data_IF_239067606338
#
_entry.id   IF_239067606338
#
_cell.length_a   1.000
_cell.length_b   1.000
_cell.length_c   1.000
_cell.angle_alpha   90.00
_cell.angle_beta   90.00
_cell.angle_gamma   90.00
#
_symmetry.space_group_name_H-M   'P 1'
#
loop_
_entity.id
_entity.type
_entity.pdbx_description
1 polymer ?
#
# COMPACT_ATOMS: atom_id res chain seq x y z
N UNK A 1 -9.46 12.16 22.24
CA UNK A 1 -9.26 12.20 20.86
C UNK A 1 -10.29 10.81 20.73
N UNK A 2 -10.86 10.75 19.71
CA UNK A 2 -11.74 9.63 18.80
C UNK A 2 -10.27 8.93 18.25
N UNK A 3 -11.41 7.12 18.36
CA UNK A 3 -10.10 6.46 17.29
C UNK A 3 -9.99 6.61 16.17
N UNK A 4 -9.05 6.38 15.40
CA UNK A 4 -8.54 6.62 13.95
C UNK A 4 -8.10 5.70 13.92
N UNK A 5 -8.37 5.06 13.05
CA UNK A 5 -7.79 3.63 12.14
C UNK A 5 -7.10 3.98 10.96
N UNK A 6 -5.59 3.88 11.03
CA UNK A 6 -4.02 4.53 10.12
C UNK A 6 -3.82 3.07 9.56
N UNK A 7 -4.00 3.20 7.86
CA UNK A 7 -3.25 2.30 7.25
C UNK A 7 -2.09 2.65 6.35
N UNK A 8 -0.85 1.96 6.77
CA UNK A 8 0.34 2.90 5.47
C UNK A 8 0.32 1.91 4.43
N UNK A 9 0.33 2.11 2.78
CA UNK A 9 0.26 1.14 1.99
C UNK A 9 0.59 1.71 1.37
N UNK A 10 1.25 0.72 -0.27
CA UNK A 10 2.16 1.44 -0.89
C UNK A 10 3.01 -0.37 -1.52
N UNK A 11 3.19 0.08 -2.42
CA UNK A 11 4.17 -1.20 -3.37
C UNK A 11 5.11 -2.25 -2.26
N UNK A 12 5.89 -3.24 -2.27
CA UNK A 12 6.54 -3.25 -1.52
C UNK A 12 7.89 -2.75 -2.10
N UNK A 13 8.98 -2.39 -0.85
CA UNK A 13 10.08 -1.53 -1.09
C UNK A 13 9.96 -0.47 -1.56
N UNK A 14 8.85 0.44 -1.34
CA UNK A 14 8.64 1.70 -1.17
C UNK A 14 9.14 2.50 0.17
N UNK A 15 9.73 1.91 1.10
CA UNK A 15 10.31 2.52 2.46
C UNK A 15 9.08 2.34 3.53
N UNK A 16 7.73 1.71 2.79
CA UNK A 16 6.83 1.60 3.90
C UNK A 16 7.10 1.61 5.30
N UNK A 17 8.08 0.38 5.84
CA UNK A 17 8.33 0.11 7.05
C UNK A 17 9.21 1.42 7.54
N UNK A 18 9.83 2.11 7.09
CA UNK A 18 10.55 2.87 7.47
C UNK A 18 9.66 3.88 7.57
N UNK A 19 8.40 4.38 7.03
CA UNK A 19 7.67 5.42 7.29
C UNK A 19 6.64 4.76 8.57
N UNK A 20 6.68 3.91 8.74
CA UNK A 20 5.89 2.80 10.19
C UNK A 20 6.60 3.13 11.20
N UNK A 21 7.76 3.29 11.09
CA UNK A 21 9.13 3.00 12.04
C UNK A 21 8.84 4.83 13.03
N UNK A 22 8.98 5.94 11.64
CA UNK A 22 8.91 6.80 11.71
C UNK A 22 7.33 7.70 12.50
N UNK A 23 6.38 7.04 12.35
CA UNK A 23 5.17 7.56 12.67
C UNK A 23 4.76 6.85 14.12
N UNK A 24 5.69 5.75 14.35
CA UNK A 24 5.66 5.10 15.57
C UNK A 24 6.04 5.86 16.41
N UNK A 25 7.31 6.72 16.47
CA UNK A 25 8.04 7.94 17.46
C UNK A 25 6.89 8.79 17.85
N UNK A 26 5.63 8.57 17.55
CA UNK A 26 4.77 9.53 17.98
C UNK A 26 4.07 9.70 19.36
N UNK A 27 3.33 9.83 20.51
CA UNK A 27 3.26 9.06 21.44
C UNK A 27 1.42 9.45 21.61
N UNK A 28 1.19 9.69 19.99
CA UNK A 28 -0.30 9.23 20.07
C UNK A 28 -0.81 7.95 19.02
N UNK A 29 0.21 7.63 18.34
CA UNK A 29 0.36 6.65 16.94
C UNK A 29 0.79 5.31 17.55
N UNK A 30 0.53 4.05 17.28
CA UNK A 30 0.96 2.54 17.41
C UNK A 30 0.29 2.09 16.41
N UNK A 31 0.75 1.74 15.23
CA UNK A 31 1.18 0.92 14.27
C UNK A 31 1.92 -0.25 14.05
N UNK A 32 1.15 -1.58 13.83
CA UNK A 32 1.83 -2.84 13.65
C UNK A 32 2.40 -2.63 12.33
N UNK A 33 3.71 -3.69 11.96
CA UNK A 33 4.23 -3.98 11.17
C UNK A 33 3.93 -5.60 10.85
N UNK A 34 3.10 -4.98 9.48
CA UNK A 34 2.66 -6.49 9.05
C UNK A 34 1.75 -7.59 10.17
N UNK A 35 0.74 -7.07 10.91
CA UNK A 35 -0.19 -7.91 11.59
C UNK A 35 -0.82 -8.77 10.56
N UNK A 36 -1.50 -8.14 9.59
CA UNK A 36 -1.58 -8.78 8.68
C UNK A 36 -3.09 -9.59 8.75
N UNK A 37 -4.14 -9.35 9.65
CA UNK A 37 -5.39 -9.22 10.29
C UNK A 37 -6.37 -9.31 9.14
N UNK A 38 -6.24 -8.35 8.10
CA UNK A 38 -7.52 -7.85 6.82
C UNK A 38 -6.83 -9.11 5.75
N UNK A 39 -5.89 -9.70 5.31
CA UNK A 39 -5.39 -10.94 4.77
C UNK A 39 -5.87 -11.71 5.03
N UNK A 40 -5.72 -12.09 6.33
CA UNK A 40 -7.23 -13.41 7.56
C UNK A 40 -8.14 -13.46 7.35
N UNK A 41 -8.80 -12.23 7.64
CA UNK A 41 -10.50 -12.18 7.67
C UNK A 41 -10.85 -11.93 6.51
N UNK A 42 -10.51 -11.47 5.29
CA UNK A 42 -10.79 -11.75 4.12
C UNK A 42 -10.70 -13.08 3.81
N UNK A 43 -9.34 -13.71 3.70
CA UNK A 43 -9.53 -15.31 3.15
C UNK A 43 -10.70 -16.17 3.84
N UNK A 44 -11.11 -16.09 5.34
CA UNK A 44 -11.51 -16.47 6.39
C UNK A 44 -13.27 -16.21 5.52
N UNK A 45 -13.70 -14.79 5.23
CA UNK A 45 -14.87 -14.64 4.63
C UNK A 45 -15.16 -15.53 3.19
N UNK A 46 -14.05 -15.17 2.48
CA UNK A 46 -14.04 -15.66 1.09
C UNK A 46 -14.38 -16.91 0.71
N UNK A 47 -13.81 -17.71 1.29
CA UNK A 47 -13.38 -19.12 1.53
C UNK A 47 -14.81 -19.76 1.92
N UNK A 48 -15.78 -19.15 2.75
CA UNK A 48 -17.29 -19.45 3.23
C UNK A 48 -18.07 -18.89 1.88
N UNK A 49 -17.93 -18.53 0.88
CA UNK A 49 -18.66 -17.61 0.25
C UNK A 49 -18.37 -18.79 -1.22
N UNK A 50 -17.51 -19.34 -0.95
CA UNK A 50 -17.38 -20.37 -2.38
C UNK A 50 -17.81 -21.91 -1.67
N UNK A 51 -18.16 -22.44 -0.79
CA UNK A 51 -18.82 -23.21 0.16
C UNK A 51 -20.33 -23.53 -0.53
N UNK A 52 -20.53 -22.67 -1.44
CA UNK A 52 -22.24 -21.98 -1.65
C UNK A 52 -22.71 -23.64 -1.84
N UNK A 53 -22.47 -24.98 -1.84
CA UNK A 53 -23.36 -26.04 -1.39
C UNK A 53 -23.36 -26.70 -0.47
N UNK A 54 -22.90 -26.29 0.38
CA UNK A 54 -23.24 -26.35 1.59
C UNK A 54 -24.33 -25.75 2.72
N UNK A 55 -24.53 -24.25 2.53
CA UNK A 55 -25.05 -22.97 2.78
C UNK A 55 -26.10 -22.45 1.66
N UNK A 56 -27.34 -22.13 1.90
CA UNK A 56 -28.29 -21.83 1.47
C UNK A 56 -28.01 -20.11 1.30
N UNK A 57 -28.04 -19.50 -0.35
CA UNK A 57 -27.30 -18.20 -0.37
C UNK A 57 -28.23 -17.63 0.33
N UNK A 58 -29.31 -17.18 1.37
CA UNK A 58 -29.71 -16.21 2.24
C UNK A 58 -29.32 -16.36 3.35
N UNK A 59 -28.16 -17.86 3.74
CA UNK A 59 -27.59 -17.91 4.94
C UNK A 59 -26.16 -17.32 5.07
N UNK A 60 -25.47 -17.50 3.31
CA UNK A 60 -24.54 -17.06 3.25
C UNK A 60 -24.69 -15.13 2.63
N UNK A 61 -25.54 -14.60 2.80
CA UNK A 61 -25.80 -12.80 2.82
C UNK A 61 -25.95 -12.44 3.70
N UNK A 62 -26.64 -13.31 4.98
CA UNK A 62 -26.78 -12.94 6.01
C UNK A 62 -25.58 -13.02 6.90
N UNK A 63 -24.94 -13.90 6.77
CA UNK A 63 -23.22 -14.45 7.44
C UNK A 63 -22.74 -12.76 6.84
N UNK A 64 -22.25 -12.80 5.72
CA UNK A 64 -21.66 -11.63 5.04
C UNK A 64 -21.71 -10.46 5.57
N UNK A 65 -23.06 -10.05 5.51
CA UNK A 65 -24.00 -9.24 5.77
C UNK A 65 -23.81 -8.66 8.09
N UNK A 66 -23.34 -9.58 8.57
CA UNK A 66 -23.36 -9.79 9.87
C UNK A 66 -21.67 -9.74 10.71
N UNK A 67 -20.82 -10.28 9.65
CA UNK A 67 -19.56 -10.19 9.54
C UNK A 67 -18.72 -8.72 9.49
N UNK A 68 -18.98 -8.59 8.14
CA UNK A 68 -18.86 -6.78 7.76
C UNK A 68 -19.25 -5.98 8.97
N UNK A 69 -20.09 -6.21 9.35
CA UNK A 69 -21.04 -4.73 10.68
C UNK A 69 -19.99 -5.43 11.70
N UNK A 70 -19.83 -6.97 11.97
CA UNK A 70 -19.11 -6.59 13.40
C UNK A 70 -17.42 -6.73 13.21
N UNK A 71 -17.10 -6.97 12.29
CA UNK A 71 -15.08 -7.17 11.82
C UNK A 71 -14.75 -5.80 12.32
N UNK A 72 -15.01 -4.63 12.52
CA UNK A 72 -14.35 -3.82 12.90
C UNK A 72 -14.20 -3.38 13.92
N UNK A 73 -15.10 -3.62 15.04
CA UNK A 73 -15.53 -3.39 16.37
C UNK A 73 -14.42 -4.87 16.37
N UNK A 74 -14.32 -6.04 16.41
CA UNK A 74 -13.82 -6.90 16.68
C UNK A 74 -12.09 -6.75 15.95
N UNK A 75 -11.79 -6.22 15.55
CA UNK A 75 -10.24 -6.05 15.03
C UNK A 75 -10.04 -4.69 15.70
N UNK A 76 -10.59 -3.89 15.95
CA UNK A 76 -10.37 -2.72 17.46
C UNK A 76 -10.31 -3.50 18.68
N UNK A 77 -11.00 -3.83 19.28
CA UNK A 77 -11.12 -5.04 20.48
C UNK A 77 -9.72 -5.60 20.35
N UNK A 78 -8.95 -6.38 19.27
CA UNK A 78 -7.92 -7.28 18.70
C UNK A 78 -6.60 -5.91 19.56
N UNK A 79 -6.81 -4.83 18.82
CA UNK A 79 -6.08 -3.77 18.75
C UNK A 79 -5.66 -3.46 20.53
N UNK A 80 -6.62 -3.43 20.99
CA UNK A 80 -7.36 -2.75 22.23
C UNK A 80 -7.13 -3.84 23.74
N UNK A 81 -7.59 -4.82 23.55
CA UNK A 81 -7.44 -6.27 24.29
C UNK A 81 -6.17 -6.89 24.24
N UNK A 82 -5.84 -7.60 23.09
CA UNK A 82 -5.00 -8.36 22.71
C UNK A 82 -3.33 -7.70 22.78
N UNK A 83 -3.47 -6.39 22.01
CA UNK A 83 -1.79 -5.93 21.71
C UNK A 83 -1.74 -5.14 22.74
N UNK A 84 -2.66 -4.29 23.27
CA UNK A 84 -2.55 -3.19 24.68
C UNK A 84 -2.35 -2.02 24.20
N UNK A 85 -2.97 -2.18 23.00
CA UNK A 85 -3.08 -0.27 22.28
C UNK A 85 -3.80 0.70 22.78
N UNK A 86 -2.95 1.26 23.32
CA UNK A 86 -4.25 2.48 23.99
C UNK A 86 -3.80 4.01 23.08
N UNK A 87 -3.21 4.30 22.19
CA UNK A 87 -3.20 5.29 21.12
C UNK A 87 -4.49 5.27 20.77
N UNK A 88 -4.84 6.79 20.42
CA UNK A 88 -5.75 7.39 19.43
C UNK A 88 -5.79 7.05 18.01
N UNK A 89 -4.40 7.25 17.33
CA UNK A 89 -4.11 6.63 16.25
C UNK A 89 -3.66 4.87 16.40
N UNK A 90 -4.27 4.09 15.79
CA UNK A 90 -3.78 3.00 15.73
C UNK A 90 -3.71 2.53 14.46
N UNK A 91 -3.35 1.24 14.07
CA UNK A 91 -3.60 0.54 12.69
C UNK A 91 -2.40 -0.57 12.40
N UNK A 92 -1.95 -0.66 10.74
CA UNK A 92 -0.89 -1.57 10.35
C UNK A 92 -0.14 -0.89 9.22
N UNK A 93 1.03 -1.46 9.17
CA UNK A 93 1.75 -1.40 7.92
C UNK A 93 1.78 -2.27 7.27
N UNK A 94 0.62 -3.15 6.41
CA UNK A 94 1.50 -4.17 5.01
C UNK A 94 0.79 -3.94 4.11
N UNK A 95 2.37 -3.64 3.02
CA UNK A 95 1.56 -3.67 1.98
C UNK A 95 0.90 -4.62 1.14
N UNK A 96 1.18 -5.89 0.75
CA UNK A 96 0.09 -6.64 0.48
C UNK A 96 -1.51 -6.31 0.97
N UNK A 97 -2.14 -5.89 1.66
CA UNK A 97 -2.97 -4.80 1.48
C UNK A 97 -4.06 -4.31 0.30
N UNK A 98 -3.37 -4.04 -0.27
CA UNK A 98 -3.13 -3.76 -1.54
C UNK A 98 -2.62 -4.23 -3.29
N UNK A 99 -2.19 -5.62 -2.78
CA UNK A 99 -2.10 -6.56 -3.65
C UNK A 99 -3.53 -7.47 -4.44
N UNK A 100 -3.57 -6.76 -5.92
CA UNK A 100 -4.89 -7.54 -6.44
C UNK A 100 -4.68 -8.79 -6.44
N UNK A 101 -3.43 -9.48 -6.83
CA UNK A 101 -3.24 -10.90 -6.51
C UNK A 101 -3.36 -11.25 -5.54
N UNK A 102 -2.85 -10.68 -4.15
CA UNK A 102 -1.94 -11.37 -3.19
C UNK A 102 -1.68 -12.58 -3.11
N UNK A 103 -2.37 -13.40 -2.98
CA UNK A 103 -2.42 -14.69 -2.20
C UNK A 103 -1.85 -16.23 -2.80
N UNK A 104 -1.63 -15.50 -4.10
CA UNK A 104 -2.08 -17.15 -5.10
C UNK A 104 -0.49 -17.66 -5.82
N UNK A 105 0.08 -16.64 -5.34
CA UNK A 105 1.30 -16.97 -5.79
C UNK A 105 2.98 -16.97 -5.03
N UNK A 106 2.52 -16.67 -3.79
CA UNK A 106 3.90 -16.63 -3.20
C UNK A 106 3.89 -17.65 -1.59
N UNK A 107 3.02 -18.44 -1.40
CA UNK A 107 2.69 -19.16 -0.16
C UNK A 107 2.32 -20.43 -0.68
N UNK A 108 3.45 -20.95 -1.40
CA UNK A 108 2.93 -22.53 -1.42
C UNK A 108 2.14 -23.76 -0.50
N UNK A 109 1.80 -23.03 0.91
CA UNK A 109 0.96 -23.83 1.58
C UNK A 109 -0.52 -23.39 1.76
N UNK A 110 -0.77 -22.38 0.54
CA UNK A 110 -2.05 -21.29 0.80
C UNK A 110 -2.44 -20.95 -0.81
N UNK A 111 -2.28 -21.61 -1.36
CA UNK A 111 -1.84 -21.01 -3.02
C UNK A 111 -3.42 -21.81 -3.41
N UNK A 112 -3.91 -22.47 -3.05
CA UNK A 112 -5.71 -22.76 -3.41
C UNK A 112 -6.72 -22.61 -3.23
N UNK A 113 -6.51 -20.63 -2.85
CA UNK A 113 -8.29 -20.12 -2.44
C UNK A 113 -7.67 -18.63 -3.55
N UNK A 114 -7.88 -18.39 -4.59
CA UNK A 114 -7.80 -17.20 -5.22
C UNK A 114 -8.90 -16.26 -4.73
N UNK A 115 -7.99 -15.12 -3.79
CA UNK A 115 -9.00 -14.03 -3.15
C UNK A 115 -9.12 -12.57 -4.55
N UNK A 116 -10.24 -12.52 -4.39
CA UNK A 116 -10.71 -10.95 -5.35
C UNK A 116 -10.54 -9.65 -5.01
N UNK A 117 -9.35 -9.51 -5.65
CA UNK A 117 -9.03 -8.00 -5.56
C UNK A 117 -8.52 -8.11 -4.05
N UNK A 118 -7.96 -6.73 -3.78
CA UNK A 118 -6.69 -6.21 -2.34
C UNK A 118 -7.69 -6.08 -1.23
N UNK A 119 -7.37 -6.22 -0.04
CA UNK A 119 -7.93 -5.81 1.37
C UNK A 119 -8.56 -4.55 1.24
N UNK A 120 -7.92 -3.39 0.96
CA UNK A 120 -8.30 -1.88 1.01
C UNK A 120 -9.98 -1.48 1.03
N UNK A 121 -10.84 -2.60 0.10
CA UNK A 121 -12.24 -2.41 0.14
C UNK A 121 -12.98 -2.44 1.48
N UNK A 122 -12.70 -4.08 1.55
CA UNK A 122 -12.78 -4.80 3.33
C UNK A 122 -12.36 -3.61 4.08
N UNK A 123 -10.81 -3.09 4.56
CA UNK A 123 -10.43 -2.18 5.43
C UNK A 123 -12.18 -0.85 5.79
N UNK A 124 -12.44 -0.78 4.50
CA UNK A 124 -12.82 0.71 4.43
C UNK A 124 -14.39 0.42 5.07
N UNK A 125 -14.89 -0.89 4.43
CA UNK A 125 -16.15 -1.39 4.85
C UNK A 125 -16.19 -1.62 6.02
N UNK A 126 -15.42 -2.11 6.95
CA UNK A 126 -15.34 -2.28 8.37
C UNK A 126 -14.88 -1.56 9.12
N UNK A 127 -14.24 -0.73 8.82
CA UNK A 127 -13.60 0.85 9.69
C UNK A 127 -13.81 1.60 8.64
N UNK A 128 -15.04 2.45 8.47
CA UNK A 128 -15.23 3.84 7.78
C UNK A 128 -14.39 4.69 8.06
N UNK A 129 -14.08 5.10 9.09
CA UNK A 129 -13.60 6.32 9.82
C UNK A 129 -12.14 5.94 9.09
N UNK A 130 -11.52 4.94 8.51
CA UNK A 130 -10.05 4.18 8.46
C UNK A 130 -9.47 5.77 8.04
N UNK A 131 -7.96 5.71 7.85
CA UNK A 131 -7.28 6.78 7.06
C UNK A 131 -6.42 5.83 6.54
N UNK A 132 -5.85 6.49 5.26
CA UNK A 132 -5.06 5.57 4.49
C UNK A 132 -3.73 6.81 4.12
N UNK A 133 -2.75 6.16 4.14
CA UNK A 133 -1.20 6.48 3.79
C UNK A 133 -0.36 5.79 2.79
N UNK A 134 -0.72 6.43 1.18
CA UNK A 134 0.13 5.60 0.52
C UNK A 134 1.44 6.40 -0.08
N UNK A 135 2.40 5.94 1.01
CA UNK A 135 3.53 5.80 -0.12
C UNK A 135 4.27 5.33 -1.14
N UNK A 136 4.53 6.19 -1.96
CA UNK A 136 5.28 5.68 -3.02
C UNK A 136 6.69 6.19 -3.25
N UNK A 137 7.52 5.05 -4.49
CA UNK A 137 9.10 5.41 -4.78
C UNK A 137 8.95 4.72 -6.12
N UNK A 138 9.99 5.74 -6.89
CA UNK A 138 10.18 5.70 -8.02
C UNK A 138 10.51 3.57 -8.81
N UNK A 139 9.22 3.51 -9.70
CA UNK A 139 9.19 2.31 -10.08
C UNK A 139 10.63 1.04 -10.33
N UNK A 140 11.73 1.79 -10.69
CA UNK A 140 12.59 1.26 -11.06
C UNK A 140 13.35 0.83 -9.92
N UNK A 141 13.75 2.00 -8.84
CA UNK A 141 14.16 1.96 -7.78
C UNK A 141 13.64 0.39 -6.90
N UNK A 142 12.31 0.33 -7.00
CA UNK A 142 11.41 -0.47 -6.59
C UNK A 142 11.79 -2.18 -6.74
N UNK A 143 11.48 -1.93 -7.68
CA UNK A 143 12.21 -3.08 -8.89
C UNK A 143 13.68 -3.58 -8.70
N UNK A 144 14.64 -3.00 -8.95
CA UNK A 144 15.96 -3.12 -8.33
C UNK A 144 15.74 -3.64 -7.04
N UNK A 145 15.26 -2.85 -6.32
CA UNK A 145 15.34 -3.63 -4.66
C UNK A 145 14.05 -4.85 -4.19
N UNK A 146 13.92 -5.46 -5.05
CA UNK A 146 12.82 -7.12 -5.03
C UNK A 146 13.90 -7.96 -5.92
N UNK A 147 14.66 -7.37 -6.85
CA UNK A 147 15.84 -8.15 -7.69
C UNK A 147 16.81 -8.78 -6.85
N UNK A 148 17.28 -7.68 -6.13
CA UNK A 148 18.40 -7.26 -4.66
C UNK A 148 17.76 -8.61 -3.73
N UNK A 149 16.58 -8.65 -3.16
CA UNK A 149 15.90 -9.90 -2.27
C UNK A 149 15.56 -11.04 -2.74
N UNK A 150 15.75 -11.52 -4.36
CA UNK A 150 15.70 -12.62 -5.00
C UNK A 150 13.73 -12.87 -5.09
N UNK A 151 13.18 -11.73 -4.56
CA UNK A 151 11.86 -11.67 -4.57
C UNK A 151 11.16 -12.12 -6.03
N UNK A 152 11.84 -11.70 -7.16
CA UNK A 152 11.47 -11.37 -8.98
C UNK A 152 12.63 -11.67 -9.50
N UNK A 153 12.81 -11.90 -10.63
CA UNK A 153 13.79 -12.78 -11.63
C UNK A 153 14.34 -11.23 -12.16
N UNK A 154 13.33 -10.57 -12.66
CA UNK A 154 13.80 -9.29 -14.02
C UNK A 154 13.53 -7.89 -13.29
N UNK A 155 14.29 -6.92 -13.57
CA UNK A 155 13.29 -5.15 -13.14
C UNK A 155 12.21 -5.21 -13.76
N UNK A 156 11.87 -5.31 -14.88
CA UNK A 156 10.31 -5.61 -15.80
C UNK A 156 9.53 -5.74 -14.95
N UNK A 157 9.82 -7.45 -14.21
CA UNK A 157 8.87 -7.88 -13.59
C UNK A 157 8.25 -6.93 -12.38
N UNK A 158 9.04 -6.80 -11.73
CA UNK A 158 9.16 -5.65 -10.53
C UNK A 158 8.37 -4.19 -10.74
N UNK A 159 8.48 -3.75 -11.83
CA UNK A 159 7.88 -2.66 -12.80
C UNK A 159 6.40 -3.22 -12.33
N UNK A 160 6.17 -4.42 -13.51
CA UNK A 160 4.61 -4.70 -13.58
C UNK A 160 4.00 -4.93 -12.23
N UNK A 161 4.77 -5.34 -11.21
CA UNK A 161 4.22 -5.61 -9.34
C UNK A 161 3.96 -4.23 -9.20
N UNK A 162 4.99 -3.00 -9.37
CA UNK A 162 4.31 -1.91 -8.86
C UNK A 162 3.35 -1.20 -9.29
N UNK A 163 3.03 -1.69 -10.92
CA UNK A 163 2.28 -1.05 -11.39
C UNK A 163 0.71 -1.40 -11.34
N UNK A 164 0.66 -2.64 -10.88
CA UNK A 164 -0.68 -3.20 -10.38
C UNK A 164 -0.94 -3.08 -8.52
N UNK A 165 0.24 -2.74 -7.79
CA UNK A 165 -0.34 -1.82 -6.46
C UNK A 165 -0.67 -0.46 -6.72
N UNK A 166 0.49 -0.21 -7.56
CA UNK A 166 0.00 1.67 -7.33
C UNK A 166 -1.81 1.78 -8.04
N UNK A 167 -1.95 1.00 -9.02
CA UNK A 167 -3.24 1.01 -10.00
C UNK A 167 -4.26 0.88 -9.24
N UNK A 168 -4.28 -0.24 -8.27
CA UNK A 168 -5.01 -0.30 -7.11
C UNK A 168 -5.49 0.43 -6.33
N UNK A 169 -4.20 0.96 -5.55
CA UNK A 169 -4.33 2.12 -4.71
C UNK A 169 -4.66 3.79 -5.55
N UNK A 170 -4.54 4.05 -6.70
CA UNK A 170 -5.06 4.94 -7.39
C UNK A 170 -6.45 4.64 -7.22
N UNK A 171 -7.38 3.60 -7.78
CA UNK A 171 -8.57 3.29 -8.02
C UNK A 171 -8.80 3.70 -6.39
N UNK A 172 -8.39 2.94 -5.44
CA UNK A 172 -9.18 2.87 -4.14
C UNK A 172 -9.52 3.82 -3.66
N UNK A 173 -8.04 4.76 -3.92
CA UNK A 173 -8.12 6.57 -3.27
C UNK A 173 -9.48 7.64 -3.87
N UNK A 174 -9.73 7.09 -5.29
CA UNK A 174 -10.40 7.91 -6.37
C UNK A 174 -12.03 7.05 -5.81
N UNK A 175 -12.32 6.61 -4.66
CA UNK A 175 -13.12 5.92 -3.54
C UNK A 175 -13.72 6.47 -2.34
N UNK A 176 -12.32 6.87 -2.06
CA UNK A 176 -12.56 7.70 -0.69
C UNK A 176 -13.17 8.75 -0.18
N UNK A 177 -13.43 9.08 0.73
CA UNK A 177 -13.95 10.45 1.04
C UNK A 177 -13.10 11.35 1.01
N UNK A 178 -13.26 12.91 1.12
CA UNK A 178 -11.76 13.76 1.47
C UNK A 178 -11.53 13.04 2.84
N UNK A 179 -10.15 13.75 2.72
CA UNK A 179 -9.78 13.55 4.40
C UNK A 179 -9.26 12.20 4.69
N UNK A 180 -10.23 10.77 3.98
CA UNK A 180 -9.59 9.64 4.29
C UNK A 180 -8.07 9.14 3.83
N UNK A 181 -6.95 9.85 2.58
CA UNK A 181 -6.28 9.43 1.80
C UNK A 181 -5.05 10.59 2.00
N UNK A 182 -3.81 10.10 2.01
CA UNK A 182 -2.97 10.79 2.00
C UNK A 182 -1.71 10.65 1.15
N UNK A 183 -1.34 11.11 -0.20
CA UNK A 183 0.15 10.14 -1.25
C UNK A 183 1.43 11.19 -0.46
N UNK A 184 2.37 10.64 -0.96
CA UNK A 184 3.52 11.06 -1.18
C UNK A 184 5.16 10.44 -1.23
N UNK A 185 5.72 10.79 -1.75
CA UNK A 185 7.18 9.74 -2.57
C UNK A 185 7.98 9.58 -1.05
N UNK A 186 8.60 8.32 -1.10
CA UNK A 186 9.87 8.36 -0.62
C UNK A 186 10.84 9.35 -0.18
N UNK A 187 11.06 10.05 -1.54
CA UNK A 187 11.56 11.08 -1.42
C UNK A 187 11.39 12.19 -0.63
N UNK A 188 9.92 12.78 -0.86
CA UNK A 188 9.50 13.93 -0.08
C UNK A 188 9.85 13.67 1.65
N UNK A 189 9.37 12.29 2.11
CA UNK A 189 9.71 11.74 3.35
C UNK A 189 11.35 12.19 3.60
N UNK A 190 12.37 11.74 3.05
CA UNK A 190 13.53 12.23 2.77
C UNK A 190 14.36 13.69 3.17
N UNK A 191 13.85 14.56 1.37
CA UNK A 191 14.23 15.25 1.14
C UNK A 191 13.70 16.72 1.60
N UNK A 192 12.48 16.95 2.39
CA UNK A 192 11.41 17.41 2.60
C UNK A 192 10.81 17.29 4.27
N UNK A 193 11.62 16.80 4.69
CA UNK A 193 10.68 16.14 6.56
C UNK A 193 9.59 16.64 7.31
N UNK A 194 10.50 18.33 6.91
CA UNK A 194 9.69 19.17 7.97
C UNK A 194 8.31 19.28 7.07
N UNK A 195 8.20 19.27 6.09
CA UNK A 195 7.48 19.64 5.25
C UNK A 195 5.98 18.17 5.17
N UNK A 196 6.59 17.16 5.02
CA UNK A 196 6.16 16.24 4.99
C UNK A 196 5.50 15.80 6.24
N UNK A 197 6.14 16.08 7.45
CA UNK A 197 5.91 15.72 8.88
C UNK A 197 4.66 16.76 9.04
N UNK A 198 4.65 18.19 8.55
CA UNK A 198 3.54 18.45 8.82
C UNK A 198 2.43 18.50 8.23
N UNK A 199 2.19 17.96 7.24
CA UNK A 199 1.32 17.31 5.93
C UNK A 199 0.66 16.24 6.80
N UNK A 200 1.49 14.89 7.03
CA UNK A 200 1.01 13.99 8.46
C UNK A 200 0.24 14.98 9.57
N UNK A 201 0.56 15.35 9.90
CA UNK A 201 -0.16 16.24 11.29
C UNK A 201 -1.25 16.70 11.09
N UNK A 202 -1.33 17.30 9.71
CA UNK A 202 -3.00 17.88 9.07
C UNK A 202 -3.66 17.19 8.94
N UNK A 203 -2.85 15.67 8.32
CA UNK A 203 -3.70 14.35 7.85
C UNK A 203 -4.08 14.17 9.16
N UNK A 204 -3.37 13.34 10.16
CA UNK A 204 -3.85 12.96 11.21
C UNK A 204 -4.78 13.73 12.56
N UNK A 205 -4.43 15.28 12.86
CA UNK A 205 -4.75 15.90 13.56
C UNK A 205 -3.88 15.80 14.58
N UNK A 206 -2.22 16.17 14.07
CA UNK A 206 -1.59 16.00 15.27
C UNK A 206 -1.08 17.70 15.71
N UNK A 207 -1.19 17.50 17.41
CA UNK A 207 -0.86 19.05 17.51
C UNK A 207 0.63 18.86 17.43
N UNK A 208 1.69 18.43 17.64
CA UNK A 208 2.75 18.54 17.30
C UNK A 208 3.64 17.26 16.26
N UNK A 209 4.29 17.45 15.67
CA UNK A 209 5.05 16.91 14.52
C UNK A 209 6.56 16.62 14.65
N UNK A 210 6.89 17.32 16.04
CA UNK A 210 8.71 17.93 16.25
C UNK A 210 9.07 15.78 16.60
N UNK A 211 8.23 14.98 17.12
CA UNK A 211 8.99 13.76 17.36
C UNK A 211 9.33 13.16 16.08
N UNK A 212 8.26 13.30 15.06
CA UNK A 212 7.99 12.46 13.96
C UNK A 212 9.87 13.36 12.61
N UNK A 213 9.85 14.98 12.84
CA UNK A 213 10.90 15.72 12.47
C UNK A 213 11.89 15.07 12.95
N UNK A 214 12.18 15.16 14.09
CA UNK A 214 12.96 14.81 15.20
C UNK A 214 14.14 12.93 14.55
N UNK A 215 13.20 12.30 14.43
CA UNK A 215 13.22 11.08 14.00
C UNK A 215 13.71 11.14 12.58
N UNK A 216 12.98 11.62 11.92
CA UNK A 216 13.57 12.04 10.26
C UNK A 216 15.03 12.44 10.09
N UNK A 217 15.36 13.81 11.37
CA UNK A 217 16.62 14.47 11.00
C UNK A 217 17.96 13.80 11.31
N UNK A 218 17.78 12.48 13.01
CA UNK A 218 18.54 11.60 12.76
C UNK A 218 18.72 10.62 11.98
N UNK A 219 18.03 10.15 11.28
CA UNK A 219 18.16 8.63 10.06
C UNK A 219 18.93 9.39 8.90
N UNK A 220 19.34 10.53 8.89
CA UNK A 220 20.37 10.85 7.65
C UNK A 220 21.22 10.76 7.96
N UNK A 221 21.36 11.09 9.60
CA UNK A 221 22.86 10.57 10.53
C UNK A 221 23.41 9.41 10.16
N UNK A 222 22.48 7.98 10.44
CA UNK A 222 22.78 6.83 10.52
C UNK A 222 22.50 5.76 9.71
N UNK A 223 23.57 5.32 9.70
CA UNK A 223 22.67 3.93 8.29
C UNK A 223 21.79 3.45 9.33
N UNK A 224 20.86 3.29 8.22
CA UNK A 224 19.32 2.82 8.41
C UNK A 224 19.67 1.14 8.82
N UNK A 225 19.08 0.62 10.28
CA UNK A 225 19.00 -0.84 10.42
C UNK A 225 18.37 -1.53 9.27
N UNK A 226 17.43 -1.21 8.84
CA UNK A 226 16.64 -1.13 7.42
C UNK A 226 16.97 -1.68 5.86
N UNK A 227 18.00 -0.77 5.46
CA UNK A 227 18.81 -0.90 4.57
C UNK A 227 20.15 -1.47 4.79
N UNK A 228 20.86 -2.49 3.94
CA UNK A 228 22.24 -2.19 3.36
C UNK A 228 22.58 -1.44 3.07
N UNK A 229 23.93 -1.50 3.93
CA UNK A 229 25.11 0.06 4.25
C UNK A 229 25.34 0.41 2.44
N UNK A 230 24.20 1.77 1.99
CA UNK A 230 24.33 2.34 0.71
C UNK A 230 25.64 3.19 0.83
N UNK A 231 26.29 2.44 0.07
CA UNK A 231 27.68 3.24 0.33
C UNK A 231 27.62 4.41 -0.66
N UNK A 232 26.52 5.12 -0.99
CA UNK A 232 25.95 6.60 -1.26
C UNK A 232 24.42 6.67 -1.48
N UNK A 233 24.19 7.53 -0.26
CA UNK A 233 22.85 8.34 -0.46
C UNK A 233 22.15 8.49 -1.03
N UNK A 234 23.17 9.28 -2.32
CA UNK A 234 22.92 10.15 -3.24
C UNK A 234 21.77 8.86 -4.64
N UNK A 235 22.98 7.25 -4.51
CA UNK A 235 22.32 6.31 -4.98
C UNK A 235 21.08 6.10 -4.59
N UNK A 236 20.43 6.20 -3.49
CA UNK A 236 19.04 6.00 -3.12
C UNK A 236 17.75 6.99 -3.44
N UNK A 237 18.31 8.16 -3.82
CA UNK A 237 17.22 9.00 -4.35
C UNK A 237 17.74 9.90 -5.92
N UNK A 238 18.93 8.99 -6.90
CA UNK A 238 19.02 10.18 -7.53
C UNK A 238 17.97 9.35 -8.72
N UNK A 239 17.19 10.02 -9.28
CA UNK A 239 16.44 10.13 -10.66
C UNK A 239 17.72 9.15 -11.75
N UNK A 240 17.69 8.18 -11.63
CA UNK A 240 19.20 7.88 -12.98
C UNK A 240 18.57 9.01 -14.19
N UNK A 241 18.91 9.81 -14.76
CA UNK A 241 19.50 10.94 -15.68
C UNK A 241 18.82 9.56 -16.76
N UNK A 242 17.77 10.38 -17.23
CA UNK A 242 16.95 9.52 -18.27
C UNK A 242 17.17 9.20 -18.79
N UNK A 243 17.32 7.81 -19.15
CA UNK A 243 17.99 6.99 -20.42
C UNK A 243 16.91 5.98 -20.61
N UNK A 244 16.81 5.66 -22.08
CA UNK A 244 16.25 5.26 -22.83
C UNK A 244 15.48 3.59 -22.34
N UNK A 245 16.40 2.97 -21.01
CA UNK A 245 15.80 1.94 -20.41
C UNK A 245 15.20 2.49 -18.95
N UNK A 246 15.30 3.64 -18.50
CA UNK A 246 14.47 4.41 -17.99
C UNK A 246 12.71 4.59 -18.30
N UNK A 247 12.68 5.29 -19.34
CA UNK A 247 11.71 5.69 -20.20
C UNK A 247 10.63 4.23 -20.66
N UNK A 248 11.59 3.11 -20.70
CA UNK A 248 11.00 2.39 -21.08
C UNK A 248 10.48 1.43 -19.97
N UNK A 249 10.97 1.43 -18.43
CA UNK A 249 10.45 0.85 -17.43
C UNK A 249 9.27 1.89 -17.26
N UNK A 250 9.18 3.47 -17.25
CA UNK A 250 8.26 3.94 -17.27
C UNK A 250 7.25 3.72 -17.93
N UNK A 251 7.05 3.35 -19.15
CA UNK A 251 6.20 2.95 -20.11
C UNK A 251 5.01 2.29 -19.22
N UNK A 252 6.09 1.03 -18.82
CA UNK A 252 6.00 -0.58 -18.15
C UNK A 252 5.23 -0.56 -16.81
N UNK A 253 5.50 1.13 -15.92
CA UNK A 253 4.62 1.10 -15.04
C UNK A 253 3.33 1.74 -15.24
N UNK A 254 3.06 2.23 -16.69
CA UNK A 254 1.66 2.46 -17.06
C UNK A 254 0.90 4.09 -16.71
N UNK A 255 -0.16 3.66 -16.15
CA UNK A 255 -1.16 4.93 -15.48
C UNK A 255 -0.40 5.52 -14.61
N UNK A 256 -0.45 4.51 -13.69
CA UNK A 256 0.11 5.26 -12.41
C UNK A 256 1.47 5.65 -11.94
N UNK A 257 2.33 6.11 -13.25
CA UNK A 257 3.55 6.51 -12.89
C UNK A 257 3.32 7.82 -13.39
N UNK A 258 2.53 7.95 -14.89
CA UNK A 258 1.69 9.50 -15.02
C UNK A 258 1.44 10.18 -13.20
N UNK A 259 -0.08 9.21 -13.29
CA UNK A 259 -0.63 10.13 -11.60
C UNK A 259 0.05 10.19 -10.44
N UNK A 260 1.40 9.83 -10.62
CA UNK A 260 2.47 10.18 -9.37
C UNK A 260 3.43 10.92 -9.83
N UNK A 261 3.56 11.25 -10.94
CA UNK A 261 4.59 12.93 -11.34
C UNK A 261 5.44 11.89 -12.18
N UNK A 262 6.01 10.47 -12.29
CA UNK A 262 7.15 9.97 -12.50
C UNK A 262 7.36 9.88 -14.43
N UNK A 263 6.45 9.75 -14.71
CA UNK A 263 6.57 10.19 -16.22
C UNK A 263 5.57 11.37 -16.52
N UNK A 264 5.75 11.83 -17.67
CA UNK A 264 4.85 12.78 -18.33
C UNK A 264 3.52 12.14 -19.16
N UNK A 265 2.68 12.24 -18.97
CA UNK A 265 1.12 12.32 -20.03
C UNK A 265 1.94 12.42 -21.59
N UNK A 266 1.97 11.02 -22.04
CA UNK A 266 2.28 10.89 -23.92
C UNK A 266 1.31 12.13 -23.99
N UNK A 267 1.63 12.78 -25.35
CA UNK A 267 0.48 13.55 -25.94
C UNK A 267 0.22 12.80 -27.39
N UNK A 268 0.41 11.83 -27.20
CA UNK A 268 0.33 10.64 -28.67
C UNK A 268 -1.11 9.59 -28.39
N UNK A 269 -2.37 9.75 -29.60
CA UNK A 269 -2.89 8.84 -29.51
C UNK A 269 -2.95 7.45 -29.37
N UNK A 270 -3.35 6.59 -28.59
CA UNK A 270 -3.30 5.34 -28.80
C UNK A 270 -4.23 4.89 -30.21
N UNK A 271 -3.22 4.95 -31.45
CA UNK A 271 -3.91 4.36 -32.90
C UNK A 271 -3.85 3.08 -32.25
N UNK A 272 -5.67 2.35 -32.07
CA UNK A 272 -5.92 1.36 -32.39
C UNK A 272 -5.93 0.73 -33.83
N UNK A 273 -5.12 -0.28 -34.14
CA UNK A 273 -5.64 -0.42 -35.25
C UNK A 273 -6.57 -0.98 -35.43
N UNK A 274 -7.32 -0.84 -36.76
CA UNK A 274 -8.73 -1.38 -36.92
C UNK A 274 -8.69 -2.72 -37.28
N UNK A 275 -10.00 -3.07 -36.29
CA UNK A 275 -10.57 -4.24 -36.26
C UNK A 275 -11.06 -4.96 -37.58
N UNK A 276 -9.34 -5.87 -37.76
CA UNK A 276 -9.76 -6.70 -39.28
C UNK A 276 -11.35 -7.28 -38.88
N UNK A 277 -12.00 -6.92 -40.28
CA UNK A 277 -13.56 -7.49 -40.57
C UNK A 277 -13.50 -8.79 -40.69
N UNK A 278 -14.05 -9.51 -39.70
CA UNK A 278 -14.52 -11.18 -40.39
C UNK A 278 -15.40 -10.87 -41.84
N UNK A 279 -14.97 -10.97 -42.91
CA UNK A 279 -15.86 -10.89 -44.19
C UNK A 279 -16.70 -12.18 -43.53
N UNK A 280 -17.78 -12.34 -44.27
CA UNK A 280 -18.64 -13.83 -44.34
C UNK A 280 -18.28 -14.32 -45.49
N UNK A 281 -18.04 -15.69 -44.66
CA UNK A 281 -18.89 -16.99 -45.91
C UNK A 281 -19.61 -17.93 -44.74
#
# INVERSE_FOLDING_TARGET
MQSCPLFIIGAPRSGTTFLCSTLNVHPSIHLTNECRIFALLKQMIEVDSRRGDLLTPSYLQRFERFSRRTLGAWVERFYREELGVSTPIWGDKHPPYADPTILSARTGAVAHLPTSGSCLRLIRETLPQARFIHLHRHPAHVAKSMVRKHWIGSVEDGVRVWAQYVSEIVEFFGELPDGQALTFSYRDLIESPQTTATRIGHFLDLADVSPIVDFLARQRELPTPFSEPVTDIADLYAIPAANRDDERLLQLAGPGAIHLGYAAASKAPLDHPPAAGLGAL
#
